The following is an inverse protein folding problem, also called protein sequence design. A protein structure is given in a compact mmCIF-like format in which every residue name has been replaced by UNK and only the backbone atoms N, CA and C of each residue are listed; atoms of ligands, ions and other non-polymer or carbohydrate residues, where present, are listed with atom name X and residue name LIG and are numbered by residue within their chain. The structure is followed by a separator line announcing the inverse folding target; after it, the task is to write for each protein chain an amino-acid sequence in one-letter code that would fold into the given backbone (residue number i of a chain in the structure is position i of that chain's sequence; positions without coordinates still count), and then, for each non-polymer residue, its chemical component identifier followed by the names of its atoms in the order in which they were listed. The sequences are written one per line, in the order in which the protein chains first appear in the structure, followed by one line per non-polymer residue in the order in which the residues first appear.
data_IF_753342856507
#
_entry.id   IF_753342856507
#
_cell.length_a   1.000
_cell.length_b   1.000
_cell.length_c   1.000
_cell.angle_alpha   90.00
_cell.angle_beta   90.00
_cell.angle_gamma   90.00
#
_symmetry.space_group_name_H-M   'P 1'
#
loop_
_entity.id
_entity.type
_entity.pdbx_description
1 polymer ?
#
# COMPACT_ATOMS: atom_id res chain seq x y z
N UNK A 1 -51.39 -34.14 -24.24
CA UNK A 1 -50.83 -33.13 -23.56
C UNK A 1 -51.85 -32.09 -23.68
N UNK A 2 -52.31 -32.08 -22.05
CA UNK A 2 -53.29 -31.28 -21.83
C UNK A 2 -52.87 -30.55 -20.83
N UNK A 3 -52.11 -28.73 -20.92
CA UNK A 3 -51.69 -27.88 -19.92
C UNK A 3 -52.90 -27.63 -19.24
N UNK A 4 -53.77 -28.39 -18.60
CA UNK A 4 -54.73 -27.77 -17.42
C UNK A 4 -54.20 -27.41 -16.15
N UNK A 5 -53.16 -26.04 -16.05
CA UNK A 5 -52.88 -25.52 -14.32
C UNK A 5 -54.14 -25.53 -13.95
N UNK A 6 -54.56 -26.50 -13.42
CA UNK A 6 -56.13 -26.18 -12.64
C UNK A 6 -55.69 -24.78 -11.76
N UNK A 7 -55.78 -23.86 -11.51
CA UNK A 7 -55.37 -22.51 -10.54
C UNK A 7 -56.17 -23.07 -9.00
N UNK A 8 -56.99 -23.61 -9.12
CA UNK A 8 -56.92 -24.25 -7.48
C UNK A 8 -55.93 -24.88 -7.25
N UNK A 9 -55.29 -26.04 -7.57
CA UNK A 9 -54.59 -26.98 -7.23
C UNK A 9 -53.29 -26.03 -6.80
N UNK A 10 -52.98 -25.30 -8.11
CA UNK A 10 -51.67 -24.07 -7.45
C UNK A 10 -51.90 -23.54 -6.51
N UNK A 11 -53.18 -23.06 -6.53
CA UNK A 11 -53.53 -22.16 -5.42
C UNK A 11 -53.63 -22.39 -3.70
N UNK A 12 -54.12 -23.78 -4.08
CA UNK A 12 -54.09 -24.81 -2.63
C UNK A 12 -52.81 -25.55 -1.99
N UNK A 13 -51.64 -25.55 -2.99
CA UNK A 13 -50.95 -26.17 -2.70
C UNK A 13 -49.80 -25.01 -2.34
N UNK A 14 -49.69 -23.65 -2.89
CA UNK A 14 -49.21 -22.28 -2.63
C UNK A 14 -49.74 -22.02 -0.82
N UNK A 15 -51.12 -22.13 -0.90
CA UNK A 15 -51.67 -22.08 0.81
C UNK A 15 -51.10 -22.86 1.39
N UNK A 16 -50.94 -24.21 1.34
CA UNK A 16 -50.67 -25.25 2.44
C UNK A 16 -48.88 -25.44 2.46
N UNK A 17 -47.98 -24.81 1.25
CA UNK A 17 -46.58 -24.23 1.49
C UNK A 17 -46.53 -23.19 2.65
N UNK A 18 -47.00 -22.17 2.50
CA UNK A 18 -47.11 -21.23 3.60
C UNK A 18 -47.26 -21.34 4.85
N UNK A 19 -48.33 -22.01 5.00
CA UNK A 19 -49.18 -22.65 5.97
C UNK A 19 -47.91 -23.75 7.04
N UNK A 20 -47.50 -24.46 6.39
CA UNK A 20 -46.48 -25.74 6.18
C UNK A 20 -45.23 -25.14 7.03
N UNK A 21 -44.63 -23.89 6.35
CA UNK A 21 -43.26 -23.32 6.50
C UNK A 21 -43.29 -21.72 6.90
N UNK A 22 -44.34 -21.65 7.19
CA UNK A 22 -44.53 -20.02 7.88
C UNK A 22 -43.79 -19.45 8.67
N UNK A 23 -43.21 -20.58 9.75
CA UNK A 23 -42.62 -20.29 11.01
C UNK A 23 -41.05 -19.81 10.20
N UNK A 24 -40.97 -20.90 9.92
CA UNK A 24 -39.12 -21.31 8.59
C UNK A 24 -39.37 -19.96 7.57
N UNK A 25 -40.24 -19.27 7.30
CA UNK A 25 -39.84 -18.28 6.75
C UNK A 25 -40.08 -17.16 7.13
N UNK A 26 -40.56 -16.80 8.34
CA UNK A 26 -40.46 -15.78 9.50
C UNK A 26 -39.50 -15.83 9.97
N UNK A 27 -38.66 -16.78 10.23
CA UNK A 27 -37.31 -16.94 10.74
C UNK A 27 -36.21 -16.60 10.13
N UNK A 28 -36.33 -17.09 8.60
CA UNK A 28 -35.28 -17.14 8.25
C UNK A 28 -35.16 -15.37 7.43
N UNK A 29 -36.59 -14.80 7.17
CA UNK A 29 -37.15 -13.27 7.06
C UNK A 29 -36.04 -12.27 8.17
N UNK A 30 -36.33 -12.46 9.22
CA UNK A 30 -35.73 -12.10 10.57
C UNK A 30 -34.15 -12.08 10.69
N UNK A 31 -33.50 -13.43 10.07
CA UNK A 31 -32.21 -13.38 10.13
C UNK A 31 -31.58 -12.47 9.43
N UNK A 32 -32.25 -12.92 7.98
CA UNK A 32 -32.07 -12.01 6.85
C UNK A 32 -31.94 -10.37 6.74
N UNK A 33 -33.01 -10.17 7.31
CA UNK A 33 -32.90 -8.64 8.03
C UNK A 33 -32.02 -7.74 8.97
N UNK A 34 -31.26 -9.31 10.46
CA UNK A 34 -30.63 -9.00 10.96
C UNK A 34 -29.14 -8.60 10.55
N UNK A 35 -28.86 -9.67 9.40
CA UNK A 35 -27.40 -10.00 8.92
C UNK A 35 -27.21 -8.56 7.85
N UNK A 36 -28.70 -8.40 6.92
CA UNK A 36 -28.35 -7.01 6.49
C UNK A 36 -27.98 -5.69 6.71
N UNK A 37 -28.78 -5.45 8.14
CA UNK A 37 -28.83 -4.73 9.36
C UNK A 37 -27.30 -4.12 9.71
N UNK A 38 -26.89 -5.44 10.32
CA UNK A 38 -25.29 -5.97 10.62
C UNK A 38 -24.49 -5.55 10.11
N UNK A 39 -24.68 -6.05 8.33
CA UNK A 39 -23.26 -5.34 6.95
C UNK A 39 -23.49 -3.82 6.96
N UNK A 40 -24.94 -3.42 7.09
CA UNK A 40 -25.00 -1.83 6.87
C UNK A 40 -24.02 -1.17 7.43
N UNK A 41 -24.60 -1.49 9.19
CA UNK A 41 -23.60 -0.67 9.75
C UNK A 41 -22.48 -0.96 10.40
N UNK A 42 -21.88 -2.03 9.85
CA UNK A 42 -20.26 -2.16 9.34
C UNK A 42 -19.95 -1.45 8.33
N UNK A 43 -20.63 -1.59 7.47
CA UNK A 43 -19.74 -0.58 6.07
C UNK A 43 -20.33 0.41 6.39
N UNK A 44 -21.04 1.17 6.94
CA UNK A 44 -20.89 2.74 7.30
C UNK A 44 -20.33 3.18 8.31
N UNK A 45 -19.80 2.46 9.04
CA UNK A 45 -18.83 2.74 10.28
C UNK A 45 -17.26 2.60 9.37
N UNK A 46 -17.41 1.76 8.49
CA UNK A 46 -15.86 1.91 7.56
C UNK A 46 -15.70 3.24 7.18
N UNK A 47 -16.67 3.45 6.18
CA UNK A 47 -16.68 4.45 5.25
C UNK A 47 -16.68 6.09 6.05
N UNK A 48 -17.17 6.10 7.34
CA UNK A 48 -17.24 7.11 7.86
C UNK A 48 -15.47 7.34 8.86
N UNK A 49 -15.39 6.02 8.66
CA UNK A 49 -13.40 6.14 9.76
C UNK A 49 -12.59 6.69 8.38
N UNK A 50 -13.10 6.18 7.28
CA UNK A 50 -12.25 6.27 6.24
C UNK A 50 -12.32 7.86 5.62
N UNK A 51 -13.34 8.73 5.68
CA UNK A 51 -13.50 9.48 5.58
C UNK A 51 -12.65 10.52 6.36
N UNK A 52 -13.26 10.50 7.85
CA UNK A 52 -12.17 11.40 9.13
C UNK A 52 -10.80 11.17 8.91
N UNK A 53 -10.65 9.68 8.85
CA UNK A 53 -8.93 9.46 8.58
C UNK A 53 -8.64 10.00 7.58
N UNK A 54 -9.16 10.47 6.38
CA UNK A 54 -8.58 11.31 5.65
C UNK A 54 -8.57 12.67 5.34
N UNK A 55 -9.49 13.17 6.02
CA UNK A 55 -9.62 14.24 6.23
C UNK A 55 -8.66 15.03 7.74
N UNK A 56 -8.45 13.96 8.71
CA UNK A 56 -7.29 14.25 9.67
C UNK A 56 -5.89 14.36 8.86
N UNK A 57 -5.45 13.13 7.63
CA UNK A 57 -4.53 13.30 7.10
C UNK A 57 -3.95 14.48 6.24
N UNK A 58 -4.88 15.17 5.59
CA UNK A 58 -5.21 16.27 4.84
C UNK A 58 -4.73 17.45 5.88
N UNK A 59 -5.51 17.69 6.70
CA UNK A 59 -5.69 18.83 8.52
C UNK A 59 -4.15 18.83 8.47
N UNK A 60 -3.19 17.76 8.90
CA UNK A 60 -1.87 17.76 9.32
C UNK A 60 -0.97 17.72 7.90
N UNK A 61 -1.63 16.85 7.02
CA UNK A 61 -0.05 17.45 5.85
C UNK A 61 0.05 18.85 5.86
N UNK A 62 -1.09 19.64 5.41
CA UNK A 62 -1.65 20.97 5.10
C UNK A 62 -0.55 22.05 6.65
N UNK A 63 -0.83 21.44 7.63
CA UNK A 63 -0.43 22.46 9.02
C UNK A 63 1.28 21.49 9.16
N UNK A 64 1.93 20.71 8.61
CA UNK A 64 3.17 20.32 8.77
C UNK A 64 4.12 21.19 8.15
N UNK A 65 5.18 21.55 8.96
CA UNK A 65 6.01 22.82 8.99
C UNK A 65 7.64 22.38 9.59
N UNK A 66 8.46 22.15 9.21
CA UNK A 66 9.51 21.94 8.99
C UNK A 66 10.09 22.18 10.23
N UNK A 67 10.35 23.90 10.85
CA UNK A 67 10.29 24.77 11.56
C UNK A 67 9.35 24.31 13.07
N UNK A 68 8.74 23.47 13.31
CA UNK A 68 7.42 23.14 14.14
C UNK A 68 7.43 21.83 14.59
N UNK A 69 8.48 21.38 15.51
CA UNK A 69 8.49 20.06 16.12
C UNK A 69 6.94 19.82 16.49
N UNK A 70 6.28 20.55 17.05
CA UNK A 70 4.26 19.67 16.82
C UNK A 70 4.02 19.33 16.26
N UNK A 71 4.02 20.14 14.78
CA UNK A 71 3.42 19.81 13.47
C UNK A 71 4.06 18.19 12.82
N UNK A 72 5.47 18.02 13.36
CA UNK A 72 6.17 16.94 13.05
C UNK A 72 5.60 15.71 13.89
N UNK A 73 5.29 16.07 15.42
CA UNK A 73 5.21 15.11 16.32
C UNK A 73 3.65 14.90 16.21
N UNK A 74 2.34 15.52 15.81
CA UNK A 74 1.73 15.09 15.77
C UNK A 74 1.11 14.29 14.62
N UNK A 75 1.93 14.70 13.07
CA UNK A 75 1.97 13.64 11.51
C UNK A 75 2.04 12.05 12.33
N UNK A 76 3.64 12.29 12.88
CA UNK A 76 3.97 11.22 13.61
C UNK A 76 3.49 10.11 14.78
N UNK A 77 2.46 10.91 15.00
CA UNK A 77 1.46 10.33 16.15
C UNK A 77 0.43 9.61 15.23
N UNK A 78 -0.06 10.36 14.80
CA UNK A 78 -0.90 10.14 13.52
C UNK A 78 -0.44 8.71 12.16
N UNK A 79 0.75 8.53 12.33
CA UNK A 79 1.49 7.56 11.33
C UNK A 79 1.12 6.03 12.39
N UNK A 80 1.64 6.33 13.74
CA UNK A 80 1.38 5.30 14.94
C UNK A 80 0.22 4.53 15.00
N UNK A 81 -0.96 5.54 14.77
CA UNK A 81 -1.95 4.97 14.95
C UNK A 81 -2.92 4.44 13.88
N UNK A 82 -2.57 5.03 12.85
CA UNK A 82 -3.23 4.82 11.56
C UNK A 82 -2.52 3.56 10.43
N UNK A 83 -3.70 2.47 10.44
CA UNK A 83 -3.19 1.70 9.48
C UNK A 83 -3.75 1.88 7.80
N UNK A 84 -3.27 1.65 7.22
CA UNK A 84 -3.62 1.81 5.85
C UNK A 84 -3.05 2.78 5.00
N UNK A 85 -3.60 3.19 4.07
CA UNK A 85 -2.53 3.79 2.90
C UNK A 85 -2.55 5.28 3.61
N UNK A 86 -3.36 5.81 4.52
CA UNK A 86 -2.98 7.46 4.87
C UNK A 86 -1.75 6.90 5.92
N UNK A 87 -2.04 6.67 6.46
CA UNK A 87 -0.89 6.10 7.45
C UNK A 87 0.80 5.72 6.58
N UNK A 88 0.25 4.76 5.30
CA UNK A 88 2.11 5.16 4.65
C UNK A 88 1.99 6.05 4.00
N UNK A 89 1.07 7.13 3.89
CA UNK A 89 1.35 8.23 3.06
C UNK A 89 2.07 9.13 3.87
N UNK A 90 1.33 9.41 5.18
CA UNK A 90 1.78 9.99 6.46
C UNK A 90 3.10 9.90 6.85
N UNK A 91 3.37 8.36 6.86
CA UNK A 91 4.72 8.41 6.95
C UNK A 91 5.65 8.54 5.84
N UNK A 92 5.51 8.65 4.39
CA UNK A 92 6.35 9.11 3.23
C UNK A 92 6.88 10.64 3.57
N UNK A 93 5.52 10.69 3.99
CA UNK A 93 5.49 12.39 3.95
C UNK A 93 6.73 13.43 5.17
N UNK A 94 6.62 12.38 6.34
CA UNK A 94 7.34 12.82 7.58
C UNK A 94 9.02 12.57 7.12
N UNK A 95 8.98 11.32 6.26
CA UNK A 95 10.35 10.76 5.76
C UNK A 95 11.05 11.83 5.29
N UNK A 96 10.38 12.53 4.42
CA UNK A 96 10.83 13.14 3.59
C UNK A 96 11.05 14.74 4.23
N UNK A 97 10.24 15.21 5.10
CA UNK A 97 11.00 15.86 5.95
C UNK A 97 11.70 15.71 6.46
N UNK A 98 12.08 14.75 7.19
CA UNK A 98 13.24 14.28 8.13
C UNK A 98 14.18 14.22 6.78
N UNK A 99 14.71 13.97 5.82
CA UNK A 99 15.41 13.55 4.89
C UNK A 99 15.86 15.21 4.30
N UNK A 100 14.87 16.11 3.82
CA UNK A 100 15.48 17.85 3.72
C UNK A 100 16.33 18.25 5.12
N UNK A 101 15.83 18.00 6.22
CA UNK A 101 16.34 18.06 7.59
C UNK A 101 17.81 17.22 7.84
N UNK A 102 18.04 16.41 6.96
CA UNK A 102 19.67 15.47 6.91
C UNK A 102 19.41 14.53 8.14
N UNK A 103 18.40 14.23 8.80
CA UNK A 103 17.67 13.42 9.76
C UNK A 103 17.13 12.05 9.38
N UNK A 104 18.62 11.73 8.38
CA UNK A 104 18.31 10.21 7.96
C UNK A 104 17.40 8.89 8.50
N UNK A 105 18.50 9.04 9.30
CA UNK A 105 17.38 8.06 10.62
C UNK A 105 16.36 7.73 11.07
N UNK A 106 16.23 9.20 11.23
CA UNK A 106 14.31 9.16 11.37
C UNK A 106 13.86 9.44 10.36
N UNK A 107 14.20 9.52 8.96
CA UNK A 107 13.57 9.33 7.65
C UNK A 107 13.16 7.49 7.99
N UNK A 108 14.72 6.80 8.12
CA UNK A 108 14.12 5.24 7.50
C UNK A 108 13.26 4.88 8.66
N UNK A 109 12.82 5.30 9.86
CA UNK A 109 12.13 4.85 10.80
C UNK A 109 10.62 4.76 10.67
N UNK A 110 10.53 6.21 10.13
CA UNK A 110 9.46 6.09 9.45
C UNK A 110 8.76 5.54 8.09
N UNK A 111 9.92 5.14 7.43
CA UNK A 111 9.48 4.48 6.04
C UNK A 111 9.10 3.05 6.27
N UNK A 112 10.19 2.68 7.29
CA UNK A 112 9.90 1.12 8.05
C UNK A 112 8.16 1.53 9.03
N UNK A 113 7.93 2.19 9.83
CA UNK A 113 6.86 2.00 10.20
C UNK A 113 5.70 2.12 9.36
N UNK A 114 5.76 3.18 8.29
CA UNK A 114 4.97 2.99 6.82
C UNK A 114 4.58 1.68 6.46
N UNK A 115 5.76 0.76 6.46
CA UNK A 115 5.92 -0.69 5.38
C UNK A 115 4.88 -1.35 6.48
N UNK A 116 4.75 -1.34 8.05
CA UNK A 116 4.23 -2.19 8.66
C UNK A 116 2.55 -2.02 8.46
N UNK A 117 2.06 -0.28 8.27
CA UNK A 117 0.67 -0.30 8.37
C UNK A 117 0.44 -0.22 6.94
N UNK A 118 1.07 -0.48 5.54
CA UNK A 118 0.04 -0.49 4.29
C UNK A 118 0.57 -1.94 3.78
N UNK A 119 -1.17 -2.32 3.21
CA UNK A 119 -1.22 -3.34 2.73
C UNK A 119 -1.22 -3.39 1.01
N UNK A 120 -1.14 -2.00 0.40
CA UNK A 120 -0.91 -1.62 -1.02
C UNK A 120 0.39 -2.43 -1.08
N UNK A 121 0.34 -3.62 -2.32
CA UNK A 121 1.94 -3.67 -3.08
C UNK A 121 2.58 -2.57 -3.43
N UNK A 122 2.24 -1.68 -4.04
CA UNK A 122 2.65 -0.71 -5.07
C UNK A 122 2.90 0.48 -4.25
N UNK A 123 2.09 0.60 -2.92
CA UNK A 123 2.42 1.78 -2.29
C UNK A 123 4.08 0.97 -0.75
N UNK A 124 3.74 -0.29 -0.70
CA UNK A 124 5.19 -1.05 -0.27
C UNK A 124 6.12 -0.92 -1.13
N UNK A 125 6.33 -1.28 -2.20
CA UNK A 125 7.46 -0.88 -3.30
C UNK A 125 7.98 0.53 -3.17
N UNK A 126 7.14 1.10 -3.41
CA UNK A 126 7.45 3.25 -3.19
C UNK A 126 8.34 2.92 -2.00
N UNK A 127 7.82 2.54 -0.98
CA UNK A 127 8.38 3.04 0.61
C UNK A 127 10.01 2.20 0.44
N UNK A 128 9.85 0.93 0.26
CA UNK A 128 10.81 0.14 -0.04
C UNK A 128 12.43 1.03 -1.00
N UNK A 129 11.75 1.18 -2.26
CA UNK A 129 12.38 1.96 -2.79
C UNK A 129 13.34 3.47 -2.44
N UNK A 130 12.40 4.04 -1.57
CA UNK A 130 13.10 5.36 -1.11
C UNK A 130 14.25 4.75 0.12
N UNK A 131 13.41 3.95 1.34
CA UNK A 131 14.00 2.88 2.20
C UNK A 131 15.79 2.76 1.48
N UNK A 132 15.39 1.87 0.43
CA UNK A 132 17.20 1.42 0.27
C UNK A 132 17.85 2.35 -0.26
N UNK A 133 17.01 3.30 -1.07
CA UNK A 133 18.41 4.85 -1.22
C UNK A 133 18.57 5.24 -0.10
N UNK A 134 17.83 5.61 1.20
CA UNK A 134 17.91 6.08 2.42
C UNK A 134 19.67 5.15 3.16
N UNK A 135 19.46 3.97 2.91
CA UNK A 135 19.95 3.00 3.73
C UNK A 135 21.51 3.28 2.90
N UNK A 136 21.55 3.40 1.32
CA UNK A 136 22.36 4.06 0.77
C UNK A 136 23.66 4.91 1.30
N UNK A 137 22.53 6.37 1.22
CA UNK A 137 22.92 7.24 1.71
C UNK A 137 23.62 7.16 3.70
N UNK A 138 23.17 6.40 4.31
CA UNK A 138 23.75 6.09 5.27
C UNK A 138 24.71 4.71 5.32
N UNK A 139 25.18 4.50 4.18
CA UNK A 139 26.64 3.43 3.81
C UNK A 139 26.23 2.05 4.30
N UNK A 140 25.16 1.81 4.19
CA UNK A 140 24.35 0.16 4.72
C UNK A 140 23.80 -0.47 3.12
N UNK A 141 25.13 -0.71 2.28
CA UNK A 141 24.62 -1.40 1.47
C UNK A 141 23.62 -2.56 1.16
N UNK A 142 24.26 -3.35 2.76
CA UNK A 142 23.77 -4.79 2.46
C UNK A 142 21.85 -4.61 3.14
N UNK A 143 21.81 -3.83 3.70
CA UNK A 143 20.64 -3.58 4.05
C UNK A 143 19.41 -3.47 3.02
N UNK A 144 20.10 -2.14 2.14
CA UNK A 144 19.50 -1.75 0.96
C UNK A 144 19.25 -2.71 -0.48
N UNK A 145 20.08 -4.21 0.05
CA UNK A 145 19.98 -4.62 -1.32
C UNK A 145 19.09 -5.91 -0.83
N UNK A 146 18.88 -5.77 0.77
CA UNK A 146 17.55 -6.71 1.30
C UNK A 146 16.35 -6.04 1.00
N UNK A 147 16.40 -5.03 1.58
CA UNK A 147 15.13 -4.32 1.29
C UNK A 147 14.51 -3.97 0.03
N UNK A 148 15.32 -4.15 -1.50
CA UNK A 148 15.35 -3.98 -2.84
C UNK A 148 14.88 -5.64 -2.50
N UNK A 149 15.31 -6.93 -2.52
CA UNK A 149 14.68 -7.92 -2.72
C UNK A 149 13.37 -8.35 -2.42
N UNK A 150 12.71 -7.57 -0.98
CA UNK A 150 11.14 -7.41 -0.89
C UNK A 150 10.67 -7.05 -1.78
N UNK A 151 10.74 -6.50 -2.50
CA UNK A 151 9.90 -5.86 -3.43
C UNK A 151 9.39 -6.92 -4.75
N UNK A 152 7.81 -6.66 -5.01
CA UNK A 152 7.29 -7.60 -5.78
C UNK A 152 6.74 -7.12 -7.14
N UNK A 153 6.61 -7.56 -8.35
CA UNK A 153 6.39 -7.32 -9.59
C UNK A 153 7.08 -6.37 -10.69
N UNK A 154 7.19 -6.86 -11.83
CA UNK A 154 8.15 -6.57 -12.61
C UNK A 154 8.27 -5.01 -12.90
N UNK A 155 6.97 -4.63 -12.71
CA UNK A 155 6.95 -3.21 -13.17
C UNK A 155 8.14 -1.92 -12.45
N UNK A 156 8.73 -2.58 -11.51
CA UNK A 156 9.81 -1.91 -10.57
C UNK A 156 11.48 -2.21 -11.00
N UNK A 157 11.51 -3.19 -12.08
CA UNK A 157 12.76 -3.77 -12.23
C UNK A 157 13.39 -2.56 -12.63
N UNK A 158 13.37 -1.78 -13.24
CA UNK A 158 14.50 -0.66 -13.73
C UNK A 158 14.80 0.20 -12.36
N UNK A 159 13.98 0.49 -11.46
CA UNK A 159 14.21 1.17 -10.39
C UNK A 159 15.30 0.51 -9.22
N UNK A 160 14.68 -0.63 -9.07
CA UNK A 160 15.78 -1.88 -8.45
C UNK A 160 16.57 -2.30 -9.08
N UNK A 161 17.14 -2.06 -10.34
CA UNK A 161 18.36 -2.36 -11.09
C UNK A 161 19.40 -1.14 -10.88
N UNK A 162 18.31 0.28 -10.83
CA UNK A 162 19.19 1.37 -10.52
C UNK A 162 20.02 1.95 -8.92
N UNK A 163 19.06 1.49 -8.39
CA UNK A 163 19.53 1.19 -7.04
C UNK A 163 20.75 0.44 -6.50
N UNK A 164 20.18 -1.13 -7.17
CA UNK A 164 20.90 -2.24 -6.92
C UNK A 164 22.20 -2.17 -7.48
N UNK A 165 22.49 -2.05 -8.54
CA UNK A 165 23.65 -1.17 -9.02
C UNK A 165 24.60 -0.21 -8.48
N UNK A 166 23.91 0.84 -7.43
CA UNK A 166 24.81 1.76 -6.72
C UNK A 166 24.80 1.02 -5.30
N UNK A 167 24.26 -0.03 -5.11
CA UNK A 167 24.72 -0.58 -3.57
C UNK A 167 25.53 -1.90 -4.34
N UNK A 168 25.74 -2.36 -5.41
CA UNK A 168 27.08 -3.05 -5.18
C UNK A 168 28.08 -2.48 -5.52
N UNK A 169 27.69 -1.18 -6.67
CA UNK A 169 29.22 -0.48 -6.53
C UNK A 169 30.18 0.40 -5.40
N UNK A 170 29.21 0.65 -4.37
CA UNK A 170 29.60 1.05 -3.05
C UNK A 170 30.24 -0.23 -2.27
N UNK A 171 30.03 -1.27 -2.31
CA UNK A 171 30.62 -2.74 -1.91
C UNK A 171 31.98 -2.53 -2.50
N UNK A 172 32.37 -1.80 -3.82
CA UNK A 172 33.33 -2.56 -4.70
C UNK A 172 33.08 -3.54 -6.12
N UNK A 173 31.70 -3.92 -5.90
CA UNK A 173 31.71 -5.11 -6.97
C UNK A 173 30.77 -4.35 -8.45
N UNK A 174 32.28 -3.73 -9.01
CA UNK A 174 31.83 -3.14 -10.09
C UNK A 174 31.16 -4.14 -11.40
N UNK A 175 31.61 -5.76 -11.02
CA UNK A 175 30.83 -6.67 -11.96
C UNK A 175 28.91 -6.81 -11.76
N UNK A 176 28.81 -7.05 -10.75
CA UNK A 176 27.39 -6.72 -9.58
C UNK A 176 26.90 -5.42 -10.46
N UNK A 177 28.04 -4.40 -9.97
CA UNK A 177 26.82 -2.95 -10.89
C UNK A 177 26.37 -2.55 -12.29
N UNK A 178 27.16 -3.65 -12.82
CA UNK A 178 27.30 -3.25 -14.34
C UNK A 178 26.22 -4.55 -15.15
N UNK A 179 26.13 -5.52 -13.97
CA UNK A 179 24.91 -6.62 -14.28
C UNK A 179 23.68 -5.32 -14.17
N UNK A 180 23.86 -5.13 -12.79
CA UNK A 180 22.26 -4.64 -12.56
C UNK A 180 21.93 -3.57 -13.65
N UNK A 181 22.66 -2.53 -13.97
CA UNK A 181 22.53 -1.46 -14.58
C UNK A 181 22.31 -1.91 -16.15
N UNK A 182 22.60 -2.84 -16.97
CA UNK A 182 22.54 -3.91 -17.72
C UNK A 182 20.66 -3.92 -17.86
N UNK A 183 21.13 -5.08 -16.75
CA UNK A 183 19.82 -5.27 -16.97
C UNK A 183 18.24 -4.45 -16.74
N UNK A 184 18.85 -3.17 -15.88
CA UNK A 184 17.86 -1.88 -15.96
C UNK A 184 17.44 -1.45 -17.53
N UNK A 185 18.50 -1.44 -17.89
CA UNK A 185 18.62 -0.73 -19.88
C UNK A 185 17.36 -1.71 -20.43
N UNK A 186 17.96 -2.98 -20.31
CA UNK A 186 16.86 -4.19 -20.94
C UNK A 186 15.32 -4.16 -20.63
N UNK A 187 15.48 -3.19 -19.51
CA UNK A 187 14.00 -3.36 -19.19
C UNK A 187 12.50 -2.64 -19.56
N UNK A 188 11.75 -2.25 -19.45
CA UNK A 188 10.86 -1.75 -20.40
C UNK A 188 10.71 0.12 -19.36
N UNK A 189 12.10 0.38 -19.02
CA UNK A 189 12.14 1.56 -18.46
C UNK A 189 12.21 2.71 -19.26
N UNK A 190 12.31 3.88 -19.20
CA UNK A 190 12.05 5.27 -19.73
C UNK A 190 13.36 5.75 -20.49
N UNK A 191 13.33 5.89 -21.74
CA UNK A 191 13.97 6.20 -22.50
C UNK A 191 15.22 7.43 -21.56
N UNK A 192 14.95 8.11 -20.73
CA UNK A 192 15.95 9.48 -19.72
C UNK A 192 16.35 8.64 -19.03
N UNK A 193 15.73 7.44 -18.40
CA UNK A 193 16.23 6.24 -17.07
C UNK A 193 17.12 5.02 -17.94
N UNK A 194 17.22 4.85 -19.06
CA UNK A 194 17.97 4.07 -19.40
C UNK A 194 19.12 4.57 -19.91
N UNK A 195 19.29 5.99 -20.27
CA UNK A 195 20.44 6.60 -20.30
C UNK A 195 21.36 7.14 -19.18
N UNK A 196 20.29 7.33 -18.31
CA UNK A 196 20.56 7.34 -16.88
C UNK A 196 22.05 6.40 -16.22
N UNK A 197 21.30 5.65 -16.89
CA UNK A 197 21.71 4.00 -16.59
C UNK A 197 23.20 3.51 -17.38
N UNK A 198 22.79 3.85 -18.70
CA UNK A 198 24.15 3.99 -19.55
C UNK A 198 25.12 4.93 -19.11
N UNK A 199 25.36 5.71 -18.70
CA UNK A 199 26.61 7.06 -18.19
C UNK A 199 27.14 6.35 -16.92
N UNK A 200 26.08 5.70 -15.82
CA UNK A 200 26.42 5.23 -15.04
C UNK A 200 27.45 3.67 -15.13
N UNK A 201 27.10 3.53 -16.25
CA UNK A 201 27.79 1.85 -16.63
C UNK A 201 29.03 2.73 -17.49
N UNK A 202 29.01 3.68 -18.27
CA UNK A 202 30.53 4.09 -19.10
C UNK A 202 31.13 4.62 -17.95
N UNK A 203 30.73 5.21 -16.47
CA UNK A 203 32.10 5.92 -15.35
C UNK A 203 32.52 4.66 -14.66
N UNK A 204 32.62 3.40 -15.12
CA UNK A 204 32.59 2.27 -14.42
C UNK A 204 34.24 2.07 -14.84
N UNK A 205 35.12 2.68 -14.76
CA UNK A 205 36.43 2.34 -15.02
C UNK A 205 37.26 1.04 -13.81
#
# INVERSE_FOLDING_TARGET
MEVYSNEQEQTAALRNFFTGNGKALAAGLVIGIAALGGWRIWVSHQESNALETSARYQQLSEAMNADKPETLDALAAFVNQTHGSYGALAAMNLAKVYVDGGHLDKATQQLEQGLKDSDDANLQAVMRLRLARLQLQQNHPDDALKTLDSIKGDGWTALMADIRGEALLSKGDKQGARAAWSKGIDSDASPAMKQMMQMKLNNLS
#
